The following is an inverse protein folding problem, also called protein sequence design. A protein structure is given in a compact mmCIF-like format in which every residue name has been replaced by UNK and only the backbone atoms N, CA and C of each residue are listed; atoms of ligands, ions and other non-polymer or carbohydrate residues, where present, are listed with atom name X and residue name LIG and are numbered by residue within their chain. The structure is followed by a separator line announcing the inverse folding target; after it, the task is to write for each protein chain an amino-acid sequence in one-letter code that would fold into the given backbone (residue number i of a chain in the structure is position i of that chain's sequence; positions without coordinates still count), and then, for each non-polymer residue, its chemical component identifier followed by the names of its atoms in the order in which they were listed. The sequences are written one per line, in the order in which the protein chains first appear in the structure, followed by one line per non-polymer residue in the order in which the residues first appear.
data_IF_588481961973
#
_entry.id   IF_588481961973
#
_cell.length_a   1.000
_cell.length_b   1.000
_cell.length_c   1.000
_cell.angle_alpha   90.00
_cell.angle_beta   90.00
_cell.angle_gamma   90.00
#
_symmetry.space_group_name_H-M   'P 1'
#
loop_
_entity.id
_entity.type
_entity.pdbx_description
1 polymer ?
#
# COMPACT_ATOMS: atom_id res chain seq x y z
N UNK A 1 -30.26 23.78 -42.36
CA UNK A 1 -30.21 22.38 -42.63
C UNK A 1 -28.96 22.19 -43.39
N UNK A 2 -27.73 21.64 -42.94
CA UNK A 2 -26.67 20.93 -43.92
C UNK A 2 -26.67 19.22 -44.33
N UNK A 3 -26.99 19.08 -45.51
CA UNK A 3 -27.31 17.79 -46.25
C UNK A 3 -26.06 17.08 -45.72
N UNK A 4 -26.55 15.49 -45.85
CA UNK A 4 -25.02 14.65 -45.94
C UNK A 4 -24.37 14.90 -47.11
N UNK A 5 -23.10 15.68 -45.78
CA UNK A 5 -21.54 16.15 -46.80
C UNK A 5 -21.44 15.00 -47.29
N UNK A 6 -20.54 14.77 -48.42
CA UNK A 6 -19.97 14.32 -49.36
C UNK A 6 -18.82 13.05 -48.49
N UNK A 7 -19.32 12.08 -48.61
CA UNK A 7 -18.56 10.67 -47.97
C UNK A 7 -17.71 10.50 -47.80
N UNK A 8 -16.65 11.63 -48.54
CA UNK A 8 -15.21 12.30 -48.32
C UNK A 8 -14.86 12.82 -46.58
N UNK A 9 -15.47 13.58 -46.87
CA UNK A 9 -15.62 14.36 -45.23
C UNK A 9 -16.48 14.07 -44.35
N UNK A 10 -17.14 13.31 -44.35
CA UNK A 10 -17.80 12.24 -43.48
C UNK A 10 -16.44 11.18 -42.90
N UNK A 11 -15.88 10.31 -43.81
CA UNK A 11 -14.93 9.65 -43.12
C UNK A 11 -13.54 10.47 -42.81
N UNK A 12 -13.16 11.76 -43.19
CA UNK A 12 -12.12 12.69 -42.38
C UNK A 12 -12.48 12.77 -41.21
N UNK A 13 -13.81 13.36 -40.86
CA UNK A 13 -13.97 13.79 -39.77
C UNK A 13 -14.10 12.63 -38.77
N UNK A 14 -14.67 11.32 -39.12
CA UNK A 14 -15.26 10.03 -38.52
C UNK A 14 -13.00 9.62 -38.19
N UNK A 15 -12.62 9.82 -38.88
CA UNK A 15 -11.14 9.80 -38.78
C UNK A 15 -9.98 10.09 -37.98
N UNK A 16 -10.87 11.71 -37.75
CA UNK A 16 -9.97 12.75 -36.97
C UNK A 16 -10.32 12.70 -35.15
N UNK A 17 -11.97 12.07 -35.25
CA UNK A 17 -12.28 11.51 -34.13
C UNK A 17 -11.58 10.49 -33.57
N UNK A 18 -11.36 9.86 -34.04
CA UNK A 18 -11.24 8.61 -34.03
C UNK A 18 -9.29 8.57 -33.53
N UNK A 19 -8.74 9.37 -34.30
CA UNK A 19 -7.48 9.60 -33.71
C UNK A 19 -7.41 10.38 -32.27
N UNK A 20 -8.39 11.50 -32.15
CA UNK A 20 -8.35 12.14 -30.88
C UNK A 20 -8.90 10.94 -29.39
N UNK A 21 -9.61 10.25 -30.11
CA UNK A 21 -10.10 9.25 -28.92
C UNK A 21 -8.45 8.55 -28.45
N UNK A 22 -7.32 8.01 -29.48
CA UNK A 22 -6.53 7.16 -29.42
C UNK A 22 -5.63 7.70 -28.65
N UNK A 23 -6.13 9.41 -28.75
CA UNK A 23 -4.48 10.00 -27.98
C UNK A 23 -4.84 10.32 -26.62
N UNK A 24 -6.17 10.24 -26.28
CA UNK A 24 -6.67 9.95 -24.76
C UNK A 24 -5.81 8.52 -23.98
N UNK A 25 -5.85 7.53 -25.06
CA UNK A 25 -5.76 6.12 -24.50
C UNK A 25 -4.21 6.11 -24.10
N UNK A 26 -3.65 7.15 -25.16
CA UNK A 26 -1.97 6.61 -25.28
C UNK A 26 -1.52 7.39 -24.54
N UNK A 27 -1.54 8.57 -23.82
CA UNK A 27 -1.87 9.10 -22.51
C UNK A 27 -2.17 8.44 -21.44
N UNK A 28 -3.24 7.56 -21.03
CA UNK A 28 -3.58 7.32 -20.50
C UNK A 28 -2.52 6.47 -20.00
N UNK A 29 -2.01 5.42 -20.95
CA UNK A 29 -1.19 3.89 -20.94
C UNK A 29 0.25 4.80 -20.71
N UNK A 30 0.61 6.20 -21.14
CA UNK A 30 1.87 6.61 -20.72
C UNK A 30 1.84 7.20 -19.04
N UNK A 31 0.89 7.88 -18.43
CA UNK A 31 0.30 8.15 -17.22
C UNK A 31 0.67 6.80 -16.51
N UNK A 32 -0.23 5.74 -16.37
CA UNK A 32 0.48 4.00 -15.89
C UNK A 32 1.78 4.19 -15.98
N UNK A 33 2.27 4.02 -17.06
CA UNK A 33 3.81 3.93 -17.09
C UNK A 33 4.35 5.18 -15.85
N UNK A 34 4.37 6.30 -16.03
CA UNK A 34 4.67 6.90 -14.99
C UNK A 34 3.72 6.85 -13.79
N UNK A 35 3.27 6.44 -13.05
CA UNK A 35 2.61 5.91 -12.10
C UNK A 35 3.43 4.59 -11.45
N UNK A 36 4.05 3.77 -12.08
CA UNK A 36 4.02 2.50 -11.93
C UNK A 36 5.87 2.63 -11.58
N UNK A 37 6.44 3.44 -12.32
CA UNK A 37 7.77 4.31 -12.35
C UNK A 37 7.98 5.21 -10.87
N UNK A 38 7.01 5.69 -10.56
CA UNK A 38 6.93 6.55 -8.92
C UNK A 38 6.57 5.52 -8.28
N UNK A 39 5.55 4.57 -8.21
CA UNK A 39 5.43 3.62 -7.44
C UNK A 39 6.96 2.62 -6.90
N UNK A 40 8.10 2.75 -7.85
CA UNK A 40 8.88 2.28 -7.99
C UNK A 40 10.19 2.88 -7.28
N UNK A 41 10.01 3.90 -7.51
CA UNK A 41 11.13 5.00 -6.80
C UNK A 41 10.84 5.48 -5.42
N UNK A 42 9.54 5.08 -5.20
CA UNK A 42 8.90 4.93 -3.42
C UNK A 42 9.00 3.96 -2.64
N UNK A 43 9.03 2.62 -3.58
CA UNK A 43 9.42 1.59 -3.05
C UNK A 43 11.09 1.55 -2.50
N UNK A 44 12.04 2.37 -3.71
CA UNK A 44 13.28 1.96 -3.38
C UNK A 44 13.74 3.03 -2.10
N UNK A 45 13.28 4.44 -2.18
CA UNK A 45 13.20 5.55 -1.06
C UNK A 45 12.59 4.96 -0.33
N UNK A 46 11.81 4.25 0.12
CA UNK A 46 11.29 3.59 1.75
C UNK A 46 12.79 2.58 2.19
N UNK A 47 12.93 2.02 0.96
CA UNK A 47 14.37 1.09 1.75
C UNK A 47 15.26 1.52 2.45
N UNK A 48 15.63 3.22 1.29
CA UNK A 48 17.15 3.60 1.33
C UNK A 48 16.89 4.28 2.98
N UNK A 49 15.55 5.14 3.42
CA UNK A 49 15.07 5.22 4.42
C UNK A 49 15.52 4.68 5.42
N UNK A 50 14.62 3.42 5.52
CA UNK A 50 15.01 2.32 6.09
C UNK A 50 16.18 1.74 6.55
N UNK A 51 17.19 1.68 5.86
CA UNK A 51 18.48 1.66 5.48
C UNK A 51 19.54 2.48 6.42
N UNK A 52 18.77 3.60 6.50
CA UNK A 52 19.80 4.93 6.39
C UNK A 52 19.19 4.80 8.38
N UNK A 53 18.44 5.28 8.47
CA UNK A 53 17.62 4.92 9.91
C UNK A 53 18.40 4.32 11.13
N UNK A 54 18.74 2.37 10.45
CA UNK A 54 19.19 1.22 10.62
C UNK A 54 20.37 1.70 11.23
N UNK A 55 21.18 2.14 10.06
CA UNK A 55 23.01 2.71 10.18
C UNK A 55 23.05 3.69 10.81
N UNK A 56 22.21 4.51 11.18
CA UNK A 56 22.39 5.42 12.34
C UNK A 56 22.27 5.10 13.79
N UNK A 57 21.66 3.94 14.03
CA UNK A 57 21.29 3.07 15.12
C UNK A 57 22.60 2.21 15.29
N UNK A 58 22.59 1.09 14.14
CA UNK A 58 23.71 0.38 14.52
C UNK A 58 24.99 0.42 14.83
N UNK A 59 25.24 1.61 13.52
CA UNK A 59 26.86 1.98 13.60
C UNK A 59 27.06 3.48 13.60
N UNK A 60 26.17 4.81 13.96
CA UNK A 60 26.10 6.03 13.80
C UNK A 60 26.13 5.93 15.69
N UNK A 61 25.73 4.73 16.47
CA UNK A 61 25.72 5.13 17.86
C UNK A 61 24.36 5.74 18.27
N UNK A 62 23.27 6.12 17.34
CA UNK A 62 22.21 7.12 18.10
C UNK A 62 21.35 6.05 18.49
N UNK A 63 20.28 6.19 19.51
CA UNK A 63 19.38 5.82 20.25
C UNK A 63 17.89 6.12 19.53
N UNK A 64 16.75 5.25 18.93
CA UNK A 64 15.78 5.43 18.58
C UNK A 64 15.31 6.97 18.74
N UNK A 65 15.35 7.08 20.12
CA UNK A 65 14.43 7.85 21.05
C UNK A 65 15.31 9.64 20.87
N UNK A 66 16.65 9.22 20.55
CA UNK A 66 17.95 10.58 19.74
C UNK A 66 17.17 11.39 19.15
N UNK A 67 16.69 10.42 17.87
CA UNK A 67 16.71 10.33 16.39
C UNK A 67 15.10 10.66 16.51
N UNK A 68 14.35 10.54 16.96
CA UNK A 68 13.01 11.10 17.29
C UNK A 68 12.98 12.42 17.75
N UNK A 69 13.86 13.12 18.71
CA UNK A 69 14.09 13.68 19.87
C UNK A 69 14.60 15.43 18.50
N UNK A 70 15.15 14.83 17.31
CA UNK A 70 16.05 15.63 16.30
C UNK A 70 14.73 15.68 15.14
N UNK A 71 14.02 15.01 15.11
CA UNK A 71 13.07 14.89 14.24
C UNK A 71 13.02 14.07 13.49
N UNK A 72 14.26 12.87 13.36
CA UNK A 72 13.82 12.00 12.46
C UNK A 72 13.16 10.83 13.15
N UNK A 73 11.66 10.81 12.77
CA UNK A 73 10.85 9.79 13.21
C UNK A 73 11.29 8.39 12.34
N UNK A 74 10.93 7.23 12.91
CA UNK A 74 11.10 6.02 12.47
C UNK A 74 11.01 5.57 11.13
N UNK A 75 10.78 4.80 9.95
CA UNK A 75 10.53 4.47 8.89
C UNK A 75 8.87 4.28 9.31
N UNK A 76 7.85 5.00 8.45
CA UNK A 76 6.15 4.15 8.11
C UNK A 76 6.21 3.19 8.54
N UNK A 77 7.28 2.04 7.53
CA UNK A 77 7.40 0.53 7.21
C UNK A 77 7.30 0.02 9.07
N UNK A 78 8.23 0.58 9.51
CA UNK A 78 8.63 -0.09 11.31
C UNK A 78 7.74 0.68 11.81
N UNK A 79 6.99 1.88 11.99
CA UNK A 79 6.07 1.80 12.69
C UNK A 79 4.71 0.98 12.59
N UNK A 80 4.22 0.59 11.16
CA UNK A 80 3.59 0.05 10.75
C UNK A 80 3.09 -1.34 11.71
N UNK A 81 4.80 -1.61 11.69
CA UNK A 81 4.89 -3.03 11.89
C UNK A 81 4.89 -3.28 13.89
N UNK A 82 5.70 -1.90 14.49
CA UNK A 82 5.41 -1.98 15.91
C UNK A 82 3.55 -1.67 16.08
N UNK A 83 3.04 -0.95 15.17
CA UNK A 83 1.44 -1.08 15.66
C UNK A 83 0.59 -2.58 15.78
N UNK A 84 1.22 -3.02 14.51
CA UNK A 84 0.36 -4.37 14.70
C UNK A 84 0.87 -5.53 15.41
N UNK A 85 1.86 -5.25 16.23
CA UNK A 85 2.53 -5.85 17.40
C UNK A 85 1.79 -5.99 18.43
N UNK A 86 1.71 -4.18 18.68
CA UNK A 86 0.84 -3.85 19.81
C UNK A 86 -0.52 -4.39 19.84
N UNK A 87 -1.53 -4.54 18.85
CA UNK A 87 -2.84 -5.11 18.76
C UNK A 87 -2.48 -6.70 18.91
N UNK A 88 -1.86 -7.41 18.38
CA UNK A 88 -2.19 -8.72 18.72
C UNK A 88 -1.75 -9.30 19.81
N UNK A 89 -0.97 -8.60 21.03
CA UNK A 89 -0.93 -8.83 22.48
C UNK A 89 -1.60 -8.44 23.64
N UNK A 90 -2.54 -7.83 22.71
CA UNK A 90 -4.47 -7.64 23.02
C UNK A 90 -5.30 -8.32 23.33
N UNK A 91 -5.28 -9.72 22.50
CA UNK A 91 -6.49 -10.44 22.43
C UNK A 91 -5.53 -11.78 22.43
N UNK A 92 -4.29 -11.74 23.19
CA UNK A 92 -3.49 -12.91 23.79
C UNK A 92 -3.92 -13.48 25.72
N UNK A 93 -4.71 -12.32 25.54
CA UNK A 93 -5.05 -13.07 27.70
C UNK A 93 -6.83 -13.12 27.82
N UNK A 94 -7.45 -13.46 26.57
CA UNK A 94 -8.60 -13.77 26.63
C UNK A 94 -9.67 -15.04 26.51
N UNK A 95 -8.69 -16.12 27.02
CA UNK A 95 -8.87 -17.80 26.60
C UNK A 95 -7.99 -18.13 27.64
N UNK A 96 -8.26 -18.18 28.63
CA UNK A 96 -7.93 -19.20 29.95
C UNK A 96 -8.16 -19.11 31.21
N UNK A 97 -9.54 -19.49 31.01
CA UNK A 97 -10.38 -19.55 32.71
C UNK A 97 -11.45 -20.52 32.67
N UNK A 98 -11.32 -21.70 32.56
CA UNK A 98 -12.65 -22.78 33.22
C UNK A 98 -12.69 -24.15 32.80
N UNK A 99 -11.72 -25.21 32.73
CA UNK A 99 -12.10 -26.28 33.37
C UNK A 99 -11.48 -26.89 34.35
N UNK A 100 -12.94 -27.06 35.30
CA UNK A 100 -12.56 -28.40 35.95
C UNK A 100 -14.04 -28.20 37.17
N UNK A 101 -14.63 -29.34 36.87
CA UNK A 101 -15.23 -30.32 37.69
C UNK A 101 -16.45 -30.96 37.20
N UNK A 102 -16.76 -32.31 37.55
CA UNK A 102 -16.34 -33.60 37.94
C UNK A 102 -17.44 -34.55 38.28
N UNK A 103 -17.58 -35.66 38.04
CA UNK A 103 -18.06 -36.44 38.61
C UNK A 103 -19.45 -36.84 38.31
N UNK A 104 -19.87 -37.94 37.37
CA UNK A 104 -21.37 -37.92 36.71
C UNK A 104 -21.09 -39.40 36.66
N UNK A 105 -20.99 -40.83 36.94
CA UNK A 105 -21.18 -42.28 36.64
C UNK A 105 -22.48 -42.85 36.70
N UNK A 106 -23.15 -43.04 35.65
CA UNK A 106 -24.33 -43.41 35.62
C UNK A 106 -24.48 -44.93 35.21
N UNK A 107 -24.63 -46.00 35.77
CA UNK A 107 -24.86 -47.11 35.26
C UNK A 107 -26.63 -47.59 35.27
N UNK A 108 -27.15 -48.69 34.26
CA UNK A 108 -28.44 -48.91 33.97
C UNK A 108 -28.69 -48.95 32.81
N UNK A 109 -29.70 -49.79 32.12
CA UNK A 109 -29.99 -51.01 32.28
C UNK A 109 -29.99 -51.59 31.02
#
# INVERSE_FOLDING_TARGET
MAKLTDPQQAEEAAQRLLNDRMDYIRRAITARGALDEARDALKEAEKNDTAAFQAAVNNGGWTADELKKIGLAAPEKMQRVQRRRKTTQTTSGAHSSSAQNDGGTEPEQ
#
